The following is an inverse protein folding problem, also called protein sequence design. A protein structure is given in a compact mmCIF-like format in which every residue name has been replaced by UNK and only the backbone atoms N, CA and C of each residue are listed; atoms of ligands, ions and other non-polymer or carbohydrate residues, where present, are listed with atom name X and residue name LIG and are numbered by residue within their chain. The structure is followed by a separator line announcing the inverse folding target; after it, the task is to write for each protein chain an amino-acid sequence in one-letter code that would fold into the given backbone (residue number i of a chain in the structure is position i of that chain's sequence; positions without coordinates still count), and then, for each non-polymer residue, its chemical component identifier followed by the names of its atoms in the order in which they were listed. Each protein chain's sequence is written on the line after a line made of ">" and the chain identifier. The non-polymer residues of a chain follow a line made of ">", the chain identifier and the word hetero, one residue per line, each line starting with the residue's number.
data_IF_360775524835
#
_entry.id   IF_360775524835
#
_cell.length_a   1.000
_cell.length_b   1.000
_cell.length_c   1.000
_cell.angle_alpha   90.00
_cell.angle_beta   90.00
_cell.angle_gamma   90.00
#
_symmetry.space_group_name_H-M   'P 1'
#
loop_
_entity.id
_entity.type
_entity.pdbx_description
1 polymer ?
#
# COMPACT_ATOMS: atom_id res chain seq x y z
N UNK A 1 -4.73 6.95 -2.61
CA UNK A 1 -5.21 6.70 -0.81
C UNK A 1 -6.25 5.81 -0.67
N UNK A 2 -7.57 6.48 -1.36
CA UNK A 2 -8.76 5.52 -0.98
C UNK A 2 -8.18 4.48 -1.94
N UNK A 3 -8.12 4.41 -2.92
CA UNK A 3 -7.76 3.05 -4.11
C UNK A 3 -6.95 1.38 -3.13
N UNK A 4 -5.98 2.22 -2.42
CA UNK A 4 -5.92 0.87 -1.77
C UNK A 4 -6.15 0.66 -0.48
N UNK A 5 -7.15 1.20 0.00
CA UNK A 5 -8.05 0.72 0.79
C UNK A 5 -9.43 -0.41 0.10
N UNK A 6 -10.20 0.85 -0.94
CA UNK A 6 -10.99 -0.03 -1.84
C UNK A 6 -10.25 -1.36 -2.19
N UNK A 7 -9.03 -1.15 -2.60
CA UNK A 7 -8.49 -2.63 -2.66
C UNK A 7 -8.44 -3.78 -1.85
N UNK A 8 -7.91 -3.45 -0.76
CA UNK A 8 -7.72 -3.96 0.71
C UNK A 8 -8.85 -4.27 1.25
N UNK A 9 -9.81 -3.54 1.37
CA UNK A 9 -11.40 -4.48 1.39
C UNK A 9 -12.26 -5.41 0.21
N UNK A 10 -11.43 -5.31 -0.77
CA UNK A 10 -12.18 -6.34 -1.85
C UNK A 10 -11.77 -7.73 -1.77
N UNK A 11 -12.46 -8.72 -2.32
CA UNK A 11 -12.20 -10.38 -2.07
C UNK A 11 -10.96 -10.62 -3.06
N UNK A 12 -10.47 -9.53 -4.07
CA UNK A 12 -8.95 -9.49 -4.33
C UNK A 12 -7.78 -9.55 -3.74
N UNK A 13 -7.87 -8.82 -2.42
CA UNK A 13 -6.80 -8.71 -1.81
C UNK A 13 -6.83 -10.06 -0.29
N UNK A 14 -7.66 -11.43 -0.74
CA UNK A 14 -8.07 -12.41 0.38
C UNK A 14 -6.73 -13.29 1.11
N UNK A 15 -6.12 -12.81 0.02
CA UNK A 15 -4.20 -13.17 0.47
C UNK A 15 -3.55 -11.88 1.54
N UNK A 16 -3.69 -11.15 1.23
CA UNK A 16 -3.00 -9.81 2.26
C UNK A 16 -3.93 -9.86 3.27
N UNK A 17 -2.24 -9.96 4.18
CA UNK A 17 -2.94 -10.25 5.58
C UNK A 17 -1.49 -9.78 5.97
N UNK A 18 -1.79 -9.03 7.68
CA UNK A 18 -0.84 -9.18 8.96
C UNK A 18 0.53 -8.10 8.22
N UNK A 19 0.56 -7.33 7.11
CA UNK A 19 1.49 -6.26 6.60
C UNK A 19 0.94 -4.71 6.68
N UNK A 20 2.02 -3.83 6.88
CA UNK A 20 1.73 -2.58 6.82
C UNK A 20 2.06 -1.86 5.14
N UNK A 21 0.98 -1.77 4.83
CA UNK A 21 1.09 -1.10 3.25
C UNK A 21 1.12 0.58 3.85
N UNK A 22 1.99 1.26 3.15
CA UNK A 22 2.66 2.42 3.19
C UNK A 22 1.89 3.20 1.62
N UNK A 23 1.69 4.58 1.87
CA UNK A 23 1.40 5.17 0.97
C UNK A 23 1.99 6.53 1.29
N UNK A 24 3.31 6.35 0.93
CA UNK A 24 4.39 7.57 1.08
C UNK A 24 5.17 7.87 0.01
N UNK A 25 4.50 8.02 -1.73
CA UNK A 25 4.87 8.15 -2.39
C UNK A 25 6.17 7.82 -3.13
N UNK A 26 6.94 6.92 -2.26
CA UNK A 26 8.46 5.93 -2.36
C UNK A 26 9.29 6.80 -1.61
N UNK A 27 8.66 7.92 -0.67
CA UNK A 27 9.68 8.17 0.41
C UNK A 27 10.90 6.67 1.32
N UNK A 28 10.08 6.08 1.83
CA UNK A 28 10.39 5.42 2.86
C UNK A 28 11.70 4.09 1.37
N UNK A 29 11.19 3.61 0.68
CA UNK A 29 11.87 3.20 -0.33
C UNK A 29 12.97 3.78 -1.14
N UNK A 30 13.36 5.13 -0.83
CA UNK A 30 14.40 5.95 -1.03
C UNK A 30 14.37 6.41 -2.48
N UNK A 31 12.77 6.11 -3.38
CA UNK A 31 12.92 6.51 -4.45
C UNK A 31 12.58 8.22 -4.94
N UNK A 32 13.47 9.02 -5.22
CA UNK A 32 13.56 10.04 -5.55
C UNK A 32 13.84 11.38 -4.38
N UNK A 33 14.38 10.58 -3.67
CA UNK A 33 15.44 11.44 -2.59
C UNK A 33 16.89 11.19 -3.02
N UNK A 34 17.58 12.49 -2.82
CA UNK A 34 19.38 12.78 -3.47
C UNK A 34 19.63 12.51 -1.97
#
# INVERSE_FOLDING_TARGET
>A
MAELIAFLCSSKAGFCTGADYRIDGGLTAGIGVK
#
